data_IF_433461064746
#
_entry.id   IF_433461064746
#
_cell.length_a   1.000
_cell.length_b   1.000
_cell.length_c   1.000
_cell.angle_alpha   90.00
_cell.angle_beta   90.00
_cell.angle_gamma   90.00
#
_symmetry.space_group_name_H-M   'P 1'
#
loop_
_entity.id
_entity.type
_entity.pdbx_description
1 polymer ?
#
# COMPACT_ATOMS: atom_id res chain seq x y z
N UNK A 1 -21.69 27.31 2.03
CA UNK A 1 -21.25 25.81 2.09
C UNK A 1 -20.47 25.06 2.93
N UNK A 2 -20.45 24.87 3.76
CA UNK A 2 -19.53 24.21 5.23
C UNK A 2 -18.41 23.12 4.10
N UNK A 3 -16.90 23.59 4.45
CA UNK A 3 -16.26 22.74 3.50
C UNK A 3 -16.23 21.08 3.99
N UNK A 4 -16.73 20.46 3.42
CA UNK A 4 -16.40 19.06 3.45
C UNK A 4 -14.99 18.76 3.86
N UNK A 5 -15.06 17.93 5.27
CA UNK A 5 -13.94 17.44 6.24
C UNK A 5 -13.49 16.66 5.66
N UNK A 6 -12.00 16.31 6.03
CA UNK A 6 -10.61 15.56 4.87
C UNK A 6 -11.53 13.59 5.17
N UNK A 7 -12.13 13.76 6.90
CA UNK A 7 -12.57 12.43 7.09
C UNK A 7 -13.94 12.14 6.28
N UNK A 8 -15.02 12.91 5.73
CA UNK A 8 -15.97 12.68 5.16
C UNK A 8 -15.96 12.91 3.46
N UNK A 9 -14.55 13.48 2.92
CA UNK A 9 -14.32 13.04 1.70
C UNK A 9 -13.54 11.87 1.58
N UNK A 10 -12.97 11.14 2.64
CA UNK A 10 -12.01 10.10 3.06
C UNK A 10 -13.21 9.07 2.94
N UNK A 11 -14.49 8.99 3.49
CA UNK A 11 -15.70 7.98 3.57
C UNK A 11 -16.22 7.87 2.16
N UNK A 12 -16.04 9.00 1.34
CA UNK A 12 -16.46 9.28 0.31
C UNK A 12 -16.21 8.24 -0.43
N UNK A 13 -14.41 8.41 -0.76
CA UNK A 13 -13.64 8.03 -1.57
C UNK A 13 -13.64 6.00 -1.02
N UNK A 14 -13.80 5.47 0.17
CA UNK A 14 -13.92 4.31 0.43
C UNK A 14 -15.62 4.13 0.10
N UNK A 15 -16.54 4.89 -0.41
CA UNK A 15 -17.46 4.17 -0.81
C UNK A 15 -17.34 3.70 -2.14
N UNK A 16 -16.51 4.75 -2.87
CA UNK A 16 -16.00 4.60 -4.53
C UNK A 16 -15.34 3.92 -4.19
N UNK A 17 -14.71 3.07 -3.53
CA UNK A 17 -13.52 1.91 -3.98
C UNK A 17 -14.49 0.53 -3.79
N UNK A 18 -15.40 0.75 -2.63
CA UNK A 18 -16.33 -0.54 -2.17
C UNK A 18 -17.14 -0.59 -3.80
N UNK A 19 -17.79 0.26 -4.18
CA UNK A 19 -18.75 0.13 -5.32
C UNK A 19 -17.75 -0.33 -6.76
N UNK A 20 -16.21 -0.33 -6.89
CA UNK A 20 -15.33 -0.69 -7.86
C UNK A 20 -15.62 0.80 -9.34
N UNK A 21 -16.18 1.54 -8.70
CA UNK A 21 -15.45 2.88 -9.51
C UNK A 21 -14.57 3.93 -9.78
N UNK A 22 -13.56 3.36 -8.70
CA UNK A 22 -12.48 3.65 -8.01
C UNK A 22 -11.48 2.92 -8.17
N UNK A 23 -10.45 2.70 -8.56
CA UNK A 23 -9.62 1.43 -8.10
C UNK A 23 -8.26 1.87 -7.38
N UNK A 24 -7.75 1.63 -6.30
CA UNK A 24 -6.23 2.17 -6.01
C UNK A 24 -5.32 1.14 -6.29
N UNK A 25 -4.62 1.47 -6.58
CA UNK A 25 -3.12 0.80 -7.25
C UNK A 25 -1.46 1.74 -5.74
N UNK A 26 -1.27 0.49 -5.58
CA UNK A 26 -0.34 0.91 -4.48
C UNK A 26 1.04 0.03 -5.06
N UNK A 27 2.02 1.09 -5.21
CA UNK A 27 3.50 0.80 -5.49
C UNK A 27 4.48 0.45 -3.94
N UNK A 28 4.26 -1.25 -3.74
CA UNK A 28 4.63 -1.66 -2.56
C UNK A 28 6.19 -1.03 -2.46
N UNK A 29 7.44 -0.65 -3.24
CA UNK A 29 8.21 -0.64 -3.32
C UNK A 29 8.44 0.46 -2.69
N UNK A 30 7.62 2.10 -3.32
CA UNK A 30 7.42 2.95 -2.91
C UNK A 30 6.92 3.26 -1.43
N UNK A 31 6.45 2.30 -1.05
CA UNK A 31 5.67 2.29 0.52
C UNK A 31 6.56 1.57 1.34
N UNK A 32 7.56 1.05 1.23
CA UNK A 32 8.00 -0.14 1.98
C UNK A 32 9.61 0.83 2.48
N UNK A 33 10.11 1.90 2.20
CA UNK A 33 10.52 2.55 2.63
C UNK A 33 10.80 2.48 4.06
N UNK A 34 12.07 2.86 5.39
CA UNK A 34 12.15 3.09 6.34
C UNK A 34 11.30 4.62 6.80
N UNK A 35 11.19 5.70 6.20
CA UNK A 35 10.36 6.82 6.17
C UNK A 35 8.91 6.88 5.80
N UNK A 36 8.27 5.45 4.98
CA UNK A 36 6.88 5.47 5.21
C UNK A 36 5.77 5.06 6.00
N UNK A 37 4.99 6.03 6.51
CA UNK A 37 4.16 5.85 7.61
C UNK A 37 3.56 3.92 7.85
N UNK A 38 3.33 3.70 6.52
CA UNK A 38 2.96 1.91 6.12
C UNK A 38 4.00 1.22 6.10
N UNK A 39 5.32 1.24 6.79
CA UNK A 39 6.30 0.26 6.25
C UNK A 39 6.42 -1.24 7.03
N UNK A 40 6.45 -2.00 6.33
CA UNK A 40 6.94 -3.40 7.47
C UNK A 40 8.44 -3.82 7.09
N UNK A 41 9.04 -3.30 6.97
CA UNK A 41 10.86 -3.05 6.65
C UNK A 41 11.36 -3.83 7.57
N UNK A 42 10.87 -3.89 9.42
CA UNK A 42 10.84 -4.10 10.29
C UNK A 42 10.87 -5.38 10.21
N UNK A 43 9.61 -6.14 10.03
CA UNK A 43 9.35 -7.50 9.59
C UNK A 43 9.88 -8.10 8.59
N UNK A 44 10.37 -7.40 7.55
CA UNK A 44 10.89 -7.78 6.00
C UNK A 44 12.33 -7.82 6.62
N UNK A 45 12.92 -7.23 7.38
CA UNK A 45 14.57 -7.59 7.99
C UNK A 45 14.85 -8.52 8.62
N UNK A 46 13.86 -8.84 9.52
CA UNK A 46 13.71 -10.39 10.23
C UNK A 46 13.74 -11.51 9.52
N UNK A 47 12.97 -11.47 8.11
CA UNK A 47 13.04 -12.52 7.29
C UNK A 47 14.72 -12.76 6.38
N UNK A 48 14.68 -11.62 6.40
CA UNK A 48 16.23 -11.95 5.79
C UNK A 48 17.06 -11.96 6.60
N UNK A 49 17.30 -11.69 7.51
CA UNK A 49 18.23 -12.40 8.93
C UNK A 49 17.96 -13.46 9.15
N UNK A 50 16.72 -14.44 9.00
CA UNK A 50 16.61 -15.69 9.09
C UNK A 50 17.77 -16.96 7.72
N UNK A 51 17.03 -16.02 6.77
CA UNK A 51 17.69 -16.64 5.60
C UNK A 51 18.90 -16.59 5.50
N UNK A 52 19.90 -15.56 5.82
CA UNK A 52 21.34 -15.67 5.78
C UNK A 52 21.73 -16.09 7.04
N UNK A 53 20.83 -16.65 8.18
CA UNK A 53 21.65 -17.58 9.40
C UNK A 53 21.22 -19.11 8.84
N UNK A 54 20.25 -19.48 8.22
CA UNK A 54 20.09 -20.83 7.23
C UNK A 54 20.67 -21.16 6.40
N UNK A 55 21.41 -19.91 5.63
CA UNK A 55 22.27 -20.37 4.85
C UNK A 55 23.42 -20.46 5.24
N UNK A 56 24.17 -19.49 6.33
CA UNK A 56 25.54 -19.83 6.83
C UNK A 56 25.26 -21.01 7.94
N UNK A 57 24.30 -21.84 8.25
CA UNK A 57 24.53 -23.08 9.22
C UNK A 57 24.48 -24.40 7.83
N UNK A 58 23.77 -24.21 6.95
CA UNK A 58 23.94 -24.99 5.82
C UNK A 58 25.34 -24.89 4.57
N UNK A 59 26.24 -24.14 5.20
CA UNK A 59 27.65 -23.89 4.77
C UNK A 59 28.30 -24.42 5.58
N UNK A 60 28.11 -24.63 6.65
CA UNK A 60 29.33 -24.72 7.87
C UNK A 60 28.48 -26.38 8.07
N UNK A 61 27.67 -26.63 8.27
CA UNK A 61 26.97 -28.44 8.58
C UNK A 61 27.40 -29.12 6.88
N UNK A 62 27.17 -28.67 5.81
CA UNK A 62 26.77 -29.40 4.92
C UNK A 62 27.64 -29.10 3.68
N UNK A 63 28.93 -28.09 4.18
CA UNK A 63 29.79 -27.51 3.27
C UNK A 63 29.28 -26.95 1.45
N UNK A 64 30.31 -26.61 0.95
CA UNK A 64 30.12 -25.77 -0.54
C UNK A 64 28.65 -25.96 -0.86
N UNK A 65 28.62 -27.19 -1.29
CA UNK A 65 26.99 -27.89 -1.66
C UNK A 65 25.83 -27.08 -1.24
N UNK A 66 25.81 -27.83 0.58
CA UNK A 66 24.90 -27.44 0.80
C UNK A 66 24.31 -25.99 1.28
N UNK A 67 25.75 -25.04 1.09
CA UNK A 67 25.54 -23.82 0.59
C UNK A 67 25.10 -23.16 -0.69
N UNK A 68 25.31 -24.05 -1.62
CA UNK A 68 24.70 -23.70 -2.90
C UNK A 68 23.10 -23.61 -2.66
N UNK A 69 22.81 -24.69 -2.37
CA UNK A 69 21.36 -25.45 -2.14
C UNK A 69 20.49 -24.31 -1.24
N UNK A 70 21.25 -24.05 -0.57
CA UNK A 70 20.42 -23.69 0.55
C UNK A 70 20.34 -22.17 0.10
N UNK A 71 21.34 -21.49 -0.54
CA UNK A 71 21.23 -20.06 -1.10
C UNK A 71 20.34 -19.60 -2.39
N UNK A 72 19.96 -21.01 -3.27
CA UNK A 72 19.22 -21.19 -4.20
C UNK A 72 17.45 -21.14 -3.59
N UNK A 73 17.51 -22.42 -2.53
CA UNK A 73 15.81 -22.14 -1.84
C UNK A 73 16.05 -20.57 -0.98
N UNK A 74 16.70 -20.12 -0.31
CA UNK A 74 16.44 -18.64 -0.05
C UNK A 74 16.30 -18.01 -0.84
N UNK A 75 16.68 -17.75 -2.33
CA UNK A 75 16.06 -16.79 -3.07
C UNK A 75 15.03 -17.13 -3.68
N UNK A 76 14.76 -18.11 -3.90
CA UNK A 76 13.18 -18.91 -4.61
C UNK A 76 11.93 -18.59 -3.45
N UNK A 77 12.53 -18.38 -2.04
CA UNK A 77 11.55 -18.18 -0.84
C UNK A 77 10.71 -16.66 -1.01
N UNK A 78 12.32 -15.70 -1.11
CA UNK A 78 12.12 -14.26 -0.92
C UNK A 78 11.64 -14.02 -2.24
N UNK A 79 11.68 -14.29 -3.27
CA UNK A 79 10.77 -14.06 -4.19
C UNK A 79 9.31 -14.64 -4.53
N UNK A 80 9.23 -15.89 -3.99
CA UNK A 80 8.04 -16.49 -4.22
C UNK A 80 7.49 -16.18 -3.01
N UNK A 81 7.19 -15.89 -1.68
CA UNK A 81 6.71 -15.94 -0.51
C UNK A 81 7.08 -14.45 -0.07
N UNK A 82 8.01 -14.45 0.45
CA UNK A 82 8.55 -13.31 1.38
C UNK A 82 7.79 -11.55 0.54
N UNK A 83 8.62 -11.62 -0.51
CA UNK A 83 8.11 -10.11 -1.30
C UNK A 83 6.44 -10.17 -1.44
N UNK A 84 5.82 -11.19 -2.23
CA UNK A 84 4.71 -11.18 -2.33
C UNK A 84 3.73 -10.79 -1.09
N UNK A 85 4.00 -11.43 0.14
CA UNK A 85 3.50 -11.21 1.20
C UNK A 85 3.53 -10.14 1.93
N UNK A 86 4.96 -9.59 1.65
CA UNK A 86 5.18 -7.69 2.31
C UNK A 86 3.85 -6.79 1.35
N UNK A 87 3.82 -7.35 0.02
CA UNK A 87 2.67 -6.28 -0.85
C UNK A 87 1.62 -6.32 -0.30
N UNK A 88 1.23 -7.18 0.56
CA UNK A 88 -0.74 -7.59 0.80
C UNK A 88 -0.08 -7.16 2.44
N UNK A 89 0.79 -7.21 2.97
CA UNK A 89 1.02 -6.64 4.59
C UNK A 89 0.34 -5.23 3.91
N UNK A 90 1.40 -4.36 3.13
CA UNK A 90 1.10 -2.69 3.23
C UNK A 90 -0.48 -2.36 2.09
N UNK A 91 -0.69 -3.18 1.43
CA UNK A 91 -2.22 -3.21 0.87
C UNK A 91 -2.84 -3.42 2.21
N UNK A 92 -3.07 -4.16 3.10
CA UNK A 92 -3.89 -4.62 4.16
C UNK A 92 -3.90 -3.39 4.96
N UNK A 93 -2.54 -2.63 5.19
CA UNK A 93 -2.52 -1.27 6.08
C UNK A 93 -3.19 -0.24 5.61
N UNK A 94 -3.03 -0.01 4.29
CA UNK A 94 -3.33 1.15 3.51
C UNK A 94 -4.90 0.94 3.73
N UNK A 95 -5.64 0.02 3.64
CA UNK A 95 -6.55 -0.23 3.35
C UNK A 95 -7.70 -0.38 4.68
N UNK A 96 -6.82 -0.94 5.65
CA UNK A 96 -7.42 -0.76 7.26
C UNK A 96 -7.13 0.29 8.33
N UNK A 97 -6.05 0.94 7.71
CA UNK A 97 -5.50 1.91 8.71
C UNK A 97 -5.55 3.14 7.69
N UNK A 98 -5.17 3.47 6.88
CA UNK A 98 -4.86 4.46 6.24
C UNK A 98 -6.12 5.57 5.95
N UNK A 99 -7.22 4.48 5.32
CA UNK A 99 -8.32 4.82 4.55
C UNK A 99 -9.36 4.94 5.85
N UNK A 100 -8.73 4.59 7.49
CA UNK A 100 -10.05 5.00 8.17
C UNK A 100 -9.23 6.19 9.33
N UNK A 101 -8.23 6.83 8.80
CA UNK A 101 -7.61 7.75 9.29
C UNK A 101 -7.02 9.02 8.45
N UNK A 102 -7.56 9.66 8.62
CA UNK A 102 -7.74 10.92 7.71
C UNK A 102 -6.31 11.69 7.31
N UNK A 103 -5.28 11.58 9.02
CA UNK A 103 -3.98 11.91 9.30
C UNK A 103 -3.05 11.18 8.67
N UNK A 104 -3.61 9.53 8.70
CA UNK A 104 -2.91 8.72 8.13
C UNK A 104 -2.15 8.94 7.08
N UNK A 105 -3.91 8.57 5.91
CA UNK A 105 -4.52 9.15 5.01
C UNK A 105 -3.15 10.24 4.33
N UNK A 106 -3.24 11.19 4.72
CA UNK A 106 -2.17 12.47 4.53
C UNK A 106 -1.09 12.30 4.46
N UNK A 107 -0.68 11.12 5.45
CA UNK A 107 0.71 11.19 5.26
C UNK A 107 1.38 10.24 4.52
N UNK A 108 0.78 9.39 4.21
CA UNK A 108 0.46 8.51 3.56
C UNK A 108 0.58 8.90 1.96
N UNK A 109 -0.25 9.61 1.59
CA UNK A 109 -0.48 10.26 0.20
C UNK A 109 0.68 11.31 -0.09
N UNK A 110 1.30 12.04 0.87
CA UNK A 110 2.59 12.93 0.74
C UNK A 110 3.89 11.93 0.30
N UNK A 111 4.20 10.73 1.08
CA UNK A 111 5.18 10.36 0.84
C UNK A 111 4.99 9.60 -0.44
N UNK A 112 3.71 9.36 -0.92
CA UNK A 112 3.75 8.71 -2.47
C UNK A 112 3.53 7.79 -3.14
N UNK A 113 3.64 6.75 -3.31
CA UNK A 113 3.37 5.33 -3.98
C UNK A 113 1.78 4.93 -4.38
N UNK A 114 0.91 6.04 -4.37
CA UNK A 114 -0.47 6.02 -4.35
C UNK A 114 -0.95 6.11 -5.88
N UNK A 115 -1.98 5.72 -6.40
CA UNK A 115 -2.66 5.93 -7.80
C UNK A 115 -3.95 5.79 -7.81
N UNK A 116 -4.86 6.82 -7.75
CA UNK A 116 -6.38 6.82 -7.75
C UNK A 116 -6.77 6.47 -9.28
N UNK A 117 -7.31 5.50 -9.71
CA UNK A 117 -7.40 5.28 -10.90
C UNK A 117 -9.47 5.15 -10.92
N UNK A 118 -9.80 5.56 -12.09
CA UNK A 118 -11.41 5.42 -12.83
C UNK A 118 -10.90 5.24 -14.57
N UNK A 119 -11.63 4.02 -14.94
CA UNK A 119 -12.00 3.83 -16.04
C UNK A 119 -12.34 4.81 -17.09
N UNK A 120 -11.25 5.19 -18.33
CA UNK A 120 -11.35 6.47 -19.05
C UNK A 120 -10.96 7.75 -18.38
N UNK A 121 -10.45 8.07 -17.41
CA UNK A 121 -10.43 9.02 -16.58
C UNK A 121 -8.79 9.35 -16.57
N UNK A 122 -8.08 10.12 -16.08
CA UNK A 122 -6.81 10.35 -16.03
C UNK A 122 -6.13 10.07 -14.49
N UNK A 123 -5.58 9.16 -14.44
CA UNK A 123 -4.91 8.86 -13.05
C UNK A 123 -4.73 9.88 -11.68
N UNK A 124 -5.43 9.95 -11.01
CA UNK A 124 -4.73 11.10 -9.56
C UNK A 124 -3.68 10.43 -9.13
N UNK A 125 -2.18 10.47 -9.31
CA UNK A 125 -1.20 10.09 -8.59
C UNK A 125 -0.59 11.02 -7.55
N UNK A 126 0.15 10.00 -6.37
CA UNK A 126 0.51 10.84 -5.04
C UNK A 126 1.71 10.78 -5.70
N UNK A 127 2.58 12.12 -4.83
CA UNK A 127 2.08 13.12 -4.06
C UNK A 127 1.50 14.40 -4.80
N UNK A 128 2.03 14.48 -6.28
CA UNK A 128 1.12 15.56 -7.13
C UNK A 128 -0.03 16.30 -7.23
N UNK A 129 -0.60 14.82 -7.22
CA UNK A 129 -2.38 15.06 -7.97
C UNK A 129 -3.39 15.00 -6.64
N UNK A 130 -4.21 15.81 -6.57
CA UNK A 130 -4.74 16.05 -5.27
C UNK A 130 -6.46 15.33 -5.30
N UNK A 131 -5.90 14.50 -4.27
CA UNK A 131 -7.29 13.30 -4.09
C UNK A 131 -8.28 13.85 -3.76
N UNK A 132 -8.44 15.07 -2.43
CA UNK A 132 -9.75 15.38 -2.65
C UNK A 132 -10.67 16.34 -3.76
N UNK A 133 -9.89 17.02 -4.92
CA UNK A 133 -10.66 17.56 -6.26
C UNK A 133 -11.04 16.02 -7.01
N UNK A 134 -9.93 14.89 -6.64
CA UNK A 134 -10.55 14.03 -7.39
C UNK A 134 -11.80 12.74 -7.16
N UNK A 135 -12.11 13.01 -5.67
CA UNK A 135 -12.99 12.73 -5.02
C UNK A 135 -14.57 13.35 -4.52
N UNK A 136 -14.49 14.74 -5.26
CA UNK A 136 -15.14 15.72 -5.34
C UNK A 136 -16.38 15.83 -6.37
N UNK A 137 -15.23 15.59 -7.93
CA UNK A 137 -15.54 15.76 -8.66
C UNK A 137 -16.45 14.95 -8.87
N UNK A 138 -16.28 13.35 -8.34
CA UNK A 138 -16.87 12.41 -8.35
C UNK A 138 -18.11 11.92 -7.28
N UNK A 139 -18.17 12.91 -6.58
CA UNK A 139 -19.38 12.65 -5.06
C UNK A 139 -19.96 14.18 -5.16
N UNK A 140 -20.87 14.74 -6.19
CA UNK A 140 -20.98 16.28 -5.89
C UNK A 140 -22.46 16.17 -4.72
N UNK A 141 -22.15 17.29 -4.31
CA UNK A 141 -22.95 17.66 -2.90
C UNK A 141 -24.87 17.07 -3.66
N UNK A 142 -25.24 16.68 -3.03
CA UNK A 142 -26.56 16.06 -2.74
C UNK A 142 -27.43 17.23 -2.79
N UNK A 143 -27.72 17.49 -3.68
CA UNK A 143 -28.82 18.73 -3.62
C UNK A 143 -30.12 18.53 -3.17
N UNK A 144 -30.00 18.23 -1.78
CA UNK A 144 -31.29 18.26 -0.94
C UNK A 144 -31.80 19.79 -1.08
N UNK A 145 -33.12 19.24 -2.20
CA UNK A 145 -33.79 20.48 -2.47
C UNK A 145 -34.53 20.30 -3.63
N UNK A 146 -35.15 18.89 -4.03
CA UNK A 146 -36.09 18.53 -5.52
C UNK A 146 -36.90 17.84 -4.94
N UNK A 147 -37.48 17.87 -3.88
CA UNK A 147 -38.70 17.21 -4.00
C UNK A 147 -39.90 18.19 -3.25
N UNK A 148 -40.56 18.71 -3.77
CA UNK A 148 -42.36 18.87 -3.44
C UNK A 148 -43.03 19.29 -4.58
#
# INVERSE_FOLDING_TARGET
MPARTDAELLAQLRGLLAEGRVTLVLDARRLDKPDSPVSVQAESTRWLYALVLAVGAALWGAGAVGGVAATAAAVALWYGVVRPDVGRRIRRRVETAALNDAGLWRRVWRHGGLVLGEPGAAPCRAPEGNWMEFVRARCPPHRSGEER
#
